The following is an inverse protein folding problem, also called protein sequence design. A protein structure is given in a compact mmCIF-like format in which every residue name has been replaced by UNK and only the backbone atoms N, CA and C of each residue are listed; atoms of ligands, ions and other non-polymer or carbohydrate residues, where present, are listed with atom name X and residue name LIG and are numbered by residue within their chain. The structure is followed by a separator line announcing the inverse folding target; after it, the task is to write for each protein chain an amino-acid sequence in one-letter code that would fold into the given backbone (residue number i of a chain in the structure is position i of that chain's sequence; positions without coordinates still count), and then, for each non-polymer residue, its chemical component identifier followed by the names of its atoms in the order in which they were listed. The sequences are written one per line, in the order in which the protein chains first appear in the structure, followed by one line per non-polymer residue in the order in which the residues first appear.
data_IF_205207541631
#
_entry.id   IF_205207541631
#
_cell.length_a   1.000
_cell.length_b   1.000
_cell.length_c   1.000
_cell.angle_alpha   90.00
_cell.angle_beta   90.00
_cell.angle_gamma   90.00
#
_symmetry.space_group_name_H-M   'P 1'
#
loop_
_entity.id
_entity.type
_entity.pdbx_description
1 polymer ?
#
# COMPACT_ATOMS: atom_id res chain seq x y z
N UNK A 1 1.15 -2.70 18.77
CA UNK A 1 1.58 -1.66 19.76
C UNK A 1 3.03 -1.48 18.52
N UNK A 2 3.01 0.12 19.11
CA UNK A 2 4.28 0.73 18.31
C UNK A 2 5.16 0.24 18.37
N UNK A 3 6.42 0.66 17.44
CA UNK A 3 7.72 0.04 17.97
C UNK A 3 8.24 1.25 18.91
N UNK A 4 9.28 0.67 19.96
CA UNK A 4 9.91 -0.92 19.44
C UNK A 4 8.64 -1.99 20.05
N UNK A 5 8.21 -1.67 20.41
CA UNK A 5 6.92 -2.66 21.44
C UNK A 5 6.28 -3.68 20.17
N UNK A 6 6.29 -4.80 20.41
CA UNK A 6 5.05 -5.52 19.56
C UNK A 6 4.48 -6.54 20.48
N UNK A 7 3.18 -7.00 20.34
CA UNK A 7 2.33 -8.09 20.90
C UNK A 7 2.48 -9.39 20.23
N UNK A 8 2.44 -10.32 21.30
CA UNK A 8 2.37 -12.18 20.70
C UNK A 8 1.83 -12.18 19.49
N UNK A 9 0.65 -11.86 19.65
CA UNK A 9 -0.42 -11.71 18.57
C UNK A 9 -0.20 -10.86 17.50
N UNK A 10 0.59 -9.95 17.04
CA UNK A 10 1.15 -9.22 16.37
C UNK A 10 1.92 -10.24 14.82
N UNK A 11 1.01 -9.76 13.77
CA UNK A 11 2.04 -10.22 12.91
C UNK A 11 2.92 -8.86 11.78
N UNK A 12 3.66 -8.17 12.04
CA UNK A 12 4.55 -6.74 11.26
C UNK A 12 4.66 -7.68 9.95
N UNK A 13 3.94 -6.51 9.04
CA UNK A 13 4.39 -6.45 7.83
C UNK A 13 5.36 -5.46 7.49
N UNK A 14 3.97 -4.36 7.54
CA UNK A 14 4.60 -2.64 7.30
C UNK A 14 5.48 -2.07 8.24
N UNK A 15 5.74 -2.45 9.41
CA UNK A 15 6.61 -2.03 10.27
C UNK A 15 7.85 -3.06 10.90
N UNK A 16 7.75 -4.43 9.86
CA UNK A 16 8.80 -5.52 10.53
C UNK A 16 9.97 -4.96 10.28
N UNK A 17 10.46 -3.90 9.63
CA UNK A 17 11.77 -3.43 9.04
C UNK A 17 12.16 -1.66 10.27
N UNK A 18 11.27 -1.51 10.89
CA UNK A 18 11.47 -0.04 11.72
C UNK A 18 12.21 0.21 12.47
N UNK A 19 12.90 0.80 12.87
CA UNK A 19 14.45 1.21 13.53
C UNK A 19 15.55 1.05 12.55
N UNK A 20 15.42 0.01 11.59
CA UNK A 20 16.52 -0.46 10.75
C UNK A 20 17.30 1.12 9.84
N UNK A 21 18.59 1.62 9.98
CA UNK A 21 18.82 2.51 8.67
C UNK A 21 18.18 1.95 7.68
N UNK A 22 19.50 1.24 7.18
CA UNK A 22 19.03 0.02 5.88
C UNK A 22 18.01 -0.25 5.53
N UNK A 23 16.94 -0.15 6.15
CA UNK A 23 15.55 -0.25 5.45
C UNK A 23 15.16 1.19 4.44
N UNK A 24 15.75 2.14 5.08
CA UNK A 24 15.58 3.48 4.50
C UNK A 24 16.38 3.77 2.96
N UNK A 25 17.14 3.04 2.98
CA UNK A 25 18.21 2.61 1.97
C UNK A 25 17.24 2.02 0.37
N UNK A 26 17.83 2.65 -0.37
CA UNK A 26 17.49 1.81 -1.77
C UNK A 26 17.94 0.37 -1.79
N UNK A 27 19.03 0.43 -1.79
CA UNK A 27 19.66 -1.15 -1.69
C UNK A 27 19.32 -1.82 -0.48
N UNK A 28 19.07 -1.05 0.43
CA UNK A 28 19.07 -2.10 1.66
C UNK A 28 17.17 -2.94 1.12
N UNK A 29 16.47 -1.62 0.94
CA UNK A 29 14.83 -1.79 0.56
C UNK A 29 15.28 -3.04 -0.24
N UNK A 30 16.19 -3.27 -1.81
CA UNK A 30 15.68 -4.22 -3.13
C UNK A 30 16.40 -5.64 -1.93
N UNK A 31 17.53 -5.62 -1.43
CA UNK A 31 18.00 -6.58 -0.46
C UNK A 31 16.84 -7.38 0.16
N UNK A 32 15.82 -6.78 0.85
CA UNK A 32 14.59 -7.26 0.98
C UNK A 32 13.40 -8.00 0.24
N UNK A 33 13.89 -7.85 -1.38
CA UNK A 33 12.80 -8.27 -1.81
C UNK A 33 11.98 -6.82 -2.21
N UNK A 34 12.36 -5.82 -1.94
CA UNK A 34 11.48 -4.49 -2.65
C UNK A 34 11.18 -4.39 -4.10
N UNK A 35 9.90 -3.82 -4.18
CA UNK A 35 9.67 -3.61 -5.66
C UNK A 35 9.43 -5.12 -6.45
N UNK A 36 9.93 -6.26 -5.98
CA UNK A 36 9.29 -7.32 -6.62
C UNK A 36 7.62 -7.83 -6.46
N UNK A 37 6.42 -7.03 -5.51
CA UNK A 37 5.47 -6.73 -5.53
C UNK A 37 4.93 -5.88 -7.09
N UNK A 38 5.93 -4.85 -7.01
CA UNK A 38 5.71 -3.71 -8.23
C UNK A 38 6.05 -4.59 -9.33
N UNK A 39 6.46 -5.28 -9.87
CA UNK A 39 7.59 -6.07 -10.69
C UNK A 39 6.20 -6.51 -11.35
N UNK A 40 5.57 -7.57 -10.23
CA UNK A 40 4.28 -8.54 -10.44
C UNK A 40 3.43 -7.93 -11.00
N UNK A 41 2.97 -6.54 -9.94
CA UNK A 41 1.97 -5.64 -10.82
C UNK A 41 1.81 -5.06 -12.06
N UNK A 42 3.18 -4.83 -12.55
CA UNK A 42 3.17 -4.09 -13.91
C UNK A 42 2.99 -4.84 -14.78
N UNK A 43 3.59 -6.15 -14.92
CA UNK A 43 3.05 -7.31 -15.68
C UNK A 43 1.73 -7.85 -15.77
N UNK A 44 0.57 -6.91 -14.86
CA UNK A 44 -0.89 -7.07 -14.78
C UNK A 44 -1.77 -6.08 -15.71
N UNK A 45 -2.96 -6.94 -16.19
CA UNK A 45 -3.72 -5.38 -16.45
C UNK A 45 -4.22 -4.78 -15.14
N UNK A 46 -4.53 -3.73 -15.30
CA UNK A 46 -5.14 -2.43 -13.94
C UNK A 46 -6.49 -3.46 -13.44
N UNK A 47 -7.23 -3.97 -14.33
CA UNK A 47 -8.45 -4.58 -13.67
C UNK A 47 -7.80 -5.93 -12.92
N UNK A 48 -7.47 -6.60 -13.30
CA UNK A 48 -6.64 -7.40 -11.99
C UNK A 48 -6.42 -6.99 -10.76
N UNK A 49 -5.35 -6.31 -11.09
CA UNK A 49 -5.01 -5.55 -9.85
C UNK A 49 -6.17 -4.90 -9.29
N UNK A 50 -6.99 -4.45 -9.41
CA UNK A 50 -8.19 -3.97 -8.91
C UNK A 50 -9.21 -4.75 -8.33
N UNK A 51 -9.13 -6.14 -8.77
CA UNK A 51 -10.22 -7.38 -8.49
C UNK A 51 -9.51 -7.87 -7.70
N UNK A 52 -7.91 -8.16 -7.06
CA UNK A 52 -7.18 -8.86 -6.10
C UNK A 52 -7.36 -7.50 -5.23
N UNK A 53 -7.20 -6.27 -5.02
CA UNK A 53 -7.27 -5.35 -4.31
C UNK A 53 -9.18 -5.00 -3.55
N UNK A 54 -10.23 -5.72 -4.42
CA UNK A 54 -11.06 -5.32 -3.90
C UNK A 54 -11.20 -7.41 -3.52
N UNK A 55 -11.17 -8.18 -3.68
CA UNK A 55 -11.05 -9.91 -3.31
C UNK A 55 -10.08 -9.09 -1.85
N UNK A 56 -9.39 -8.89 -1.51
CA UNK A 56 -8.52 -8.69 -0.34
C UNK A 56 -9.31 -8.13 1.17
N UNK A 57 -10.58 -7.63 0.41
CA UNK A 57 -11.16 -6.57 1.79
C UNK A 57 -10.54 -5.49 2.04
N UNK A 58 -9.24 -4.80 1.17
CA UNK A 58 -8.94 -3.77 1.91
C UNK A 58 -9.79 -2.67 1.97
N UNK A 59 -9.70 -1.86 3.09
CA UNK A 59 -10.55 -0.61 3.67
C UNK A 59 -9.90 0.62 3.59
N UNK A 60 -10.22 1.93 3.48
CA UNK A 60 -9.42 3.11 3.69
C UNK A 60 -8.87 2.73 5.25
N UNK A 61 -7.48 3.72 5.12
CA UNK A 61 -6.82 3.65 6.45
C UNK A 61 -6.97 5.32 7.19
N UNK A 62 -7.42 6.03 6.64
CA UNK A 62 -7.38 7.56 7.02
C UNK A 62 -8.77 8.33 7.35
N UNK A 63 -9.36 6.98 8.63
CA UNK A 63 -10.56 6.80 9.07
C UNK A 63 -11.73 6.44 8.17
N UNK A 64 -12.46 7.11 7.21
CA UNK A 64 -13.29 6.57 6.32
C UNK A 64 -13.97 5.16 6.33
N UNK A 65 -13.02 4.30 5.94
CA UNK A 65 -13.32 3.15 6.58
C UNK A 65 -13.96 2.24 4.55
N UNK A 66 -14.15 3.36 4.01
CA UNK A 66 -14.30 2.74 2.43
C UNK A 66 -13.51 1.89 1.62
N UNK A 67 -14.58 0.43 0.98
CA UNK A 67 -13.55 -0.55 0.40
C UNK A 67 -13.07 0.04 -1.03
N UNK A 68 -11.42 0.05 -0.72
CA UNK A 68 -10.48 0.46 -2.15
C UNK A 68 -10.97 -0.21 -3.02
N UNK A 69 -10.54 -0.91 -3.13
CA UNK A 69 -11.01 -1.42 -4.26
C UNK A 69 -11.92 -1.05 -5.37
N UNK A 70 -13.19 -0.94 -4.50
CA UNK A 70 -14.66 -0.59 -4.94
C UNK A 70 -14.08 1.13 -5.42
N UNK A 71 -13.70 1.87 -4.94
CA UNK A 71 -13.06 3.23 -4.98
C UNK A 71 -11.91 3.02 -6.32
N UNK A 72 -11.57 2.11 -6.76
CA UNK A 72 -10.35 2.69 -7.77
C UNK A 72 -11.36 2.36 -9.04
N UNK A 73 -12.18 0.88 -8.58
CA UNK A 73 -12.94 0.87 -10.04
C UNK A 73 -14.05 1.60 -10.32
N UNK A 74 -14.14 2.72 -9.40
CA UNK A 74 -14.66 4.44 -10.09
C UNK A 74 -13.87 4.92 -10.91
N UNK A 75 -12.74 4.68 -10.85
CA UNK A 75 -11.77 5.48 -12.48
C UNK A 75 -12.15 5.42 -13.45
N UNK A 76 -12.30 6.27 -14.11
CA UNK A 76 -12.49 6.68 -15.70
C UNK A 76 -11.52 5.68 -16.51
N UNK A 77 -11.82 4.71 -17.47
CA UNK A 77 -10.86 4.02 -18.25
C UNK A 77 -10.32 4.21 -19.23
N UNK A 78 -10.56 6.25 -19.99
CA UNK A 78 -10.28 6.49 -20.82
C UNK A 78 -9.22 6.89 -20.34
N UNK A 79 -8.12 7.74 -21.15
CA UNK A 79 -6.86 8.02 -21.09
C UNK A 79 -6.91 9.76 -21.54
N UNK A 80 -8.11 10.59 -22.09
CA UNK A 80 -8.11 11.78 -22.80
C UNK A 80 -7.47 12.61 -21.90
N UNK A 81 -7.66 12.50 -20.50
CA UNK A 81 -6.89 13.51 -19.31
C UNK A 81 -6.06 12.62 -18.59
N UNK A 82 -4.85 13.45 -18.23
CA UNK A 82 -4.11 12.57 -17.12
C UNK A 82 -4.81 12.84 -15.89
N UNK A 83 -4.28 11.87 -15.37
CA UNK A 83 -4.90 11.41 -14.06
C UNK A 83 -3.36 11.73 -12.91
N UNK A 84 -3.98 11.79 -11.68
CA UNK A 84 -3.22 11.91 -10.37
C UNK A 84 -3.87 11.19 -9.41
N UNK A 85 -2.39 11.31 -8.69
CA UNK A 85 -2.54 9.95 -7.47
C UNK A 85 -2.23 10.95 -6.30
N UNK A 86 -3.09 11.01 -4.87
CA UNK A 86 -2.52 11.43 -3.94
C UNK A 86 -2.74 10.62 -2.93
N UNK A 87 -1.35 10.45 -2.18
CA UNK A 87 -1.01 10.11 -0.94
C UNK A 87 -1.77 11.15 0.12
N UNK A 88 -2.26 10.75 1.12
CA UNK A 88 -2.66 11.94 2.22
C UNK A 88 -1.91 11.28 3.15
N UNK A 89 -0.58 12.14 3.51
CA UNK A 89 0.00 11.76 4.50
C UNK A 89 0.05 13.27 5.78
N UNK A 90 -1.10 13.75 5.65
CA UNK A 90 -1.75 14.27 6.74
C UNK A 90 -2.19 13.62 7.78
N UNK A 91 -1.44 13.31 8.83
CA UNK A 91 -1.68 13.02 10.03
C UNK A 91 -2.09 13.38 10.89
N UNK A 92 -2.92 14.42 11.79
CA UNK A 92 -3.28 15.58 11.88
C UNK A 92 -4.32 15.44 13.43
N UNK A 93 -4.97 13.95 13.13
CA UNK A 93 -5.81 13.55 14.28
C UNK A 93 -5.37 12.98 15.81
N UNK A 94 -5.09 13.24 16.47
CA UNK A 94 -4.68 13.02 18.21
C UNK A 94 -4.88 11.45 18.66
#
# INVERSE_FOLDING_TARGET
MGYPYSHEKEVPILSEHFGDPEARTLEGWKARGGYEALKKALDMSPEDVVEIVKASGLRGRGGAGFPTGLKWSFMPKDKAKPHYLLCNADESEP
#
